data_IF_653841280365
#
_entry.id   IF_653841280365
#
_cell.length_a   1.000
_cell.length_b   1.000
_cell.length_c   1.000
_cell.angle_alpha   90.00
_cell.angle_beta   90.00
_cell.angle_gamma   90.00
#
_symmetry.space_group_name_H-M   'P 1'
#
loop_
_entity.id
_entity.type
_entity.pdbx_description
1 polymer ?
#
# COMPACT_ATOMS: atom_id res chain seq x y z
N UNK A 1 10.97 27.81 -3.94
CA UNK A 1 12.35 26.72 -4.06
C UNK A 1 11.29 25.32 -3.83
N UNK A 2 11.63 24.51 -4.78
CA UNK A 2 11.04 23.23 -4.74
C UNK A 2 12.33 22.14 -4.05
N UNK A 3 12.10 21.37 -3.29
CA UNK A 3 12.77 20.35 -2.80
C UNK A 3 11.65 18.98 -3.58
N UNK A 4 13.22 18.18 -4.14
CA UNK A 4 12.66 16.50 -4.29
C UNK A 4 13.48 16.08 -3.28
N UNK A 5 13.02 14.71 -2.62
CA UNK A 5 13.20 13.58 -2.00
C UNK A 5 12.99 12.40 -2.47
N UNK A 6 13.48 11.71 -1.76
CA UNK A 6 13.62 10.03 -2.16
C UNK A 6 13.58 9.03 -1.18
N UNK A 7 12.45 8.32 -1.11
CA UNK A 7 12.27 7.76 0.06
C UNK A 7 13.15 6.42 -0.11
N UNK A 8 14.40 6.04 1.30
CA UNK A 8 15.17 5.04 1.08
C UNK A 8 14.84 3.83 1.81
N UNK A 9 14.05 3.64 2.45
CA UNK A 9 13.74 2.50 3.22
C UNK A 9 12.06 2.52 3.72
N UNK A 10 11.44 1.83 4.11
CA UNK A 10 10.14 1.55 4.36
C UNK A 10 10.36 0.20 5.55
N UNK A 11 9.83 0.68 6.69
CA UNK A 11 9.38 0.28 8.06
C UNK A 11 7.93 -0.34 8.12
N UNK A 12 7.82 -1.36 8.32
CA UNK A 12 6.64 -2.16 8.47
C UNK A 12 6.38 -3.49 9.63
N UNK A 13 5.68 -3.30 9.97
CA UNK A 13 5.55 -4.24 11.35
C UNK A 13 4.81 -5.90 10.56
N UNK A 14 5.72 -6.49 10.56
CA UNK A 14 5.49 -7.98 10.30
C UNK A 14 4.42 -8.35 10.35
N UNK A 15 3.34 -8.27 11.47
CA UNK A 15 1.78 -8.61 11.89
C UNK A 15 0.63 -7.95 10.83
N UNK A 16 1.55 -7.36 10.16
CA UNK A 16 0.07 -6.47 9.21
C UNK A 16 0.33 -6.89 7.96
N UNK A 17 1.15 -7.77 7.92
CA UNK A 17 1.73 -8.50 6.19
C UNK A 17 0.91 -9.00 5.65
N UNK A 18 0.71 -8.82 4.08
CA UNK A 18 -0.32 -9.86 3.38
C UNK A 18 0.41 -11.13 3.60
N UNK A 19 0.17 -12.12 3.73
CA UNK A 19 0.32 -13.45 3.63
C UNK A 19 0.78 -13.94 1.80
N UNK A 20 1.63 -14.39 1.44
CA UNK A 20 2.03 -14.81 -0.02
C UNK A 20 2.41 -13.45 -0.60
N UNK A 21 2.18 -12.31 -0.10
CA UNK A 21 2.41 -10.96 -1.32
C UNK A 21 3.10 -9.98 -0.01
N UNK A 22 4.77 -10.28 -0.14
CA UNK A 22 5.33 -9.76 0.55
C UNK A 22 6.08 -8.53 0.64
N UNK A 23 4.97 -7.30 0.04
CA UNK A 23 4.98 -5.70 -0.21
C UNK A 23 3.90 -5.40 -0.08
N UNK A 24 2.72 -6.06 0.42
CA UNK A 24 1.25 -5.50 0.50
C UNK A 24 1.25 -5.44 2.24
N UNK A 25 0.45 -4.68 2.43
CA UNK A 25 0.12 -4.63 4.21
C UNK A 25 -1.46 -5.44 3.71
N UNK A 26 -1.48 -6.08 5.10
CA UNK A 26 -2.68 -6.80 5.02
C UNK A 26 -3.54 -5.75 5.93
N UNK A 27 -4.83 -5.61 5.26
CA UNK A 27 -5.49 -3.92 5.84
C UNK A 27 -6.58 -4.35 6.46
N UNK A 28 -6.88 -5.66 6.98
CA UNK A 28 -7.93 -6.49 7.73
C UNK A 28 -6.68 -6.69 9.14
N UNK A 29 -5.72 -6.90 9.13
CA UNK A 29 -4.91 -6.76 10.25
C UNK A 29 -4.50 -5.15 10.76
N UNK A 30 -4.41 -4.03 9.82
CA UNK A 30 -4.00 -2.50 10.18
C UNK A 30 -4.92 -1.84 10.22
N UNK A 31 -6.26 -2.19 10.45
CA UNK A 31 -7.27 -1.50 10.62
C UNK A 31 -7.62 0.39 10.59
N UNK A 32 -6.62 0.72 9.89
CA UNK A 32 -7.04 2.68 9.73
C UNK A 32 -7.83 2.87 8.99
N UNK A 33 -8.17 4.28 9.91
CA UNK A 33 -9.34 4.80 9.33
C UNK A 33 -8.87 5.77 8.15
N UNK A 34 -8.26 5.25 6.94
CA UNK A 34 -8.04 5.90 5.95
C UNK A 34 -8.02 4.40 4.23
N UNK A 35 -7.89 5.86 3.69
CA UNK A 35 -7.84 4.65 2.23
C UNK A 35 -6.40 3.92 1.98
N UNK A 36 -6.59 2.57 2.23
CA UNK A 36 -5.58 1.60 2.56
C UNK A 36 -5.18 0.87 1.51
N UNK A 37 -4.68 0.77 0.49
CA UNK A 37 -4.14 0.32 -1.00
C UNK A 37 -5.54 -0.16 -1.71
N UNK A 38 -6.09 0.95 -2.05
CA UNK A 38 -7.66 1.03 -2.56
C UNK A 38 -8.29 0.10 -2.29
N UNK A 39 -8.95 0.01 -0.81
CA UNK A 39 -9.69 -0.47 -0.31
C UNK A 39 -10.25 0.77 0.91
N UNK A 40 -11.74 0.48 1.39
CA UNK A 40 -12.35 1.28 2.36
C UNK A 40 -12.83 0.55 3.70
N UNK A 41 -12.05 0.77 4.84
CA UNK A 41 -11.95 0.36 5.86
C UNK A 41 -12.84 1.55 6.85
N UNK A 42 -13.81 0.68 7.49
CA UNK A 42 -14.96 1.62 8.59
C UNK A 42 -14.38 1.16 9.89
N UNK A 43 -14.93 1.63 11.18
CA UNK A 43 -14.62 1.23 12.45
C UNK A 43 -15.31 -0.27 12.81
N UNK A 44 -15.97 -1.11 11.82
CA UNK A 44 -16.47 -2.69 12.11
C UNK A 44 -15.58 -3.09 11.28
N UNK A 45 -15.25 -4.49 11.70
CA UNK A 45 -14.82 -5.35 11.05
C UNK A 45 -14.98 -5.22 9.37
N UNK A 46 -13.99 -5.50 8.79
CA UNK A 46 -14.28 -6.03 6.99
C UNK A 46 -13.87 -4.60 6.39
N UNK A 47 -14.21 -4.59 5.24
CA UNK A 47 -14.36 -3.74 3.85
C UNK A 47 -15.35 -3.15 4.07
N UNK A 48 -15.52 -1.83 3.98
CA UNK A 48 -17.08 -0.82 3.87
C UNK A 48 -17.39 -1.11 2.13
N UNK A 49 -16.65 -0.48 1.19
CA UNK A 49 -17.29 -0.49 -0.09
C UNK A 49 -15.86 -0.61 -0.36
N UNK A 50 -15.95 -1.18 -1.97
CA UNK A 50 -14.62 -1.35 -3.36
C UNK A 50 -14.18 -0.10 -3.06
N UNK A 51 -12.74 0.11 -3.67
CA UNK A 51 -12.67 1.20 -4.36
C UNK A 51 -12.05 1.43 -5.85
N UNK A 52 -12.48 2.40 -6.51
CA UNK A 52 -12.32 2.64 -7.94
C UNK A 52 -11.32 2.60 -7.96
N UNK A 53 -9.94 3.15 -7.17
CA UNK A 53 -8.59 2.62 -7.48
C UNK A 53 -7.93 0.89 -7.56
N UNK A 54 -9.12 0.30 -6.74
CA UNK A 54 -8.67 -1.16 -6.82
C UNK A 54 -9.08 -1.83 -8.11
N UNK A 55 -9.91 -0.96 -8.94
CA UNK A 55 -10.45 -1.67 -10.20
C UNK A 55 -8.62 -1.53 -11.33
N UNK A 56 -8.10 -0.46 -10.88
CA UNK A 56 -7.01 -0.66 -11.99
C UNK A 56 -5.83 -1.54 -11.27
N UNK A 57 -5.29 -2.17 -12.47
CA UNK A 57 -4.16 -3.12 -12.04
C UNK A 57 -2.83 -1.89 -11.39
N UNK A 58 -2.93 -3.16 -10.39
CA UNK A 58 -1.50 -2.06 -9.64
C UNK A 58 -0.20 -1.52 -10.30
N UNK A 59 0.26 -2.63 -11.58
CA UNK A 59 1.06 -2.66 -12.29
C UNK A 59 0.97 -1.37 -12.97
N UNK A 60 0.32 -0.84 -13.13
CA UNK A 60 -0.01 0.60 -13.90
C UNK A 60 0.22 1.78 -13.09
N UNK A 61 0.33 1.89 -11.84
CA UNK A 61 0.86 2.49 -10.85
C UNK A 61 3.10 2.51 -10.62
N UNK A 62 3.33 1.38 -11.12
CA UNK A 62 4.88 0.93 -11.08
C UNK A 62 5.59 2.46 -11.98
N UNK A 63 6.17 3.12 -11.26
CA UNK A 63 7.36 4.40 -11.72
C UNK A 63 8.76 3.84 -11.93
N UNK A 64 8.72 3.95 -12.78
CA UNK A 64 11.03 3.89 -13.10
C UNK A 64 11.68 3.95 -11.90
N UNK A 65 11.51 4.59 -10.90
CA UNK A 65 11.51 4.94 -9.03
C UNK A 65 11.78 3.68 -8.51
N UNK A 66 10.63 3.03 -8.61
CA UNK A 66 10.20 1.23 -8.01
C UNK A 66 11.19 0.50 -8.62
N UNK A 67 11.06 0.41 -10.11
CA UNK A 67 12.39 -0.47 -10.57
C UNK A 67 13.90 -0.21 -9.81
N UNK A 68 14.04 1.02 -9.69
CA UNK A 68 15.60 1.59 -9.11
C UNK A 68 15.45 1.17 -7.77
N UNK A 69 14.43 1.50 -7.44
CA UNK A 69 14.54 0.58 -5.48
C UNK A 69 14.90 -0.86 -5.90
N UNK A 70 14.62 -1.20 -6.42
CA UNK A 70 14.55 -2.79 -6.65
C UNK A 70 16.07 -3.38 -7.04
N UNK A 71 17.41 -2.50 -7.15
CA UNK A 71 18.70 -3.00 -8.02
C UNK A 71 18.82 -2.38 -6.52
N UNK A 72 18.63 -1.68 -5.06
CA UNK A 72 19.76 -0.94 -4.59
C UNK A 72 19.83 -1.92 -3.61
#
# INVERSE_FOLDING_TARGET
KLIEVRIQRVHVHPSIMMEGKPNHIDPDLWKPVIMSFQKFYGLAPGQLHPSRLAEIPESSYLSPDVARARLA
#
